data_IF_671742045644
#
_entry.id   IF_671742045644
#
_cell.length_a   1.000
_cell.length_b   1.000
_cell.length_c   1.000
_cell.angle_alpha   90.00
_cell.angle_beta   90.00
_cell.angle_gamma   90.00
#
_symmetry.space_group_name_H-M   'P 1'
#
loop_
_entity.id
_entity.type
_entity.pdbx_description
1 polymer ?
#
# COMPACT_ATOMS: atom_id res chain seq x y z
N UNK A 1 -4.25 16.82 7.07
CA UNK A 1 -3.31 15.89 6.16
C UNK A 1 -1.93 16.73 5.81
N UNK A 2 -0.49 15.84 5.10
CA UNK A 2 0.54 16.39 4.56
C UNK A 2 -0.46 16.73 3.23
N UNK A 3 -0.02 17.95 2.58
CA UNK A 3 -0.15 18.12 1.77
C UNK A 3 0.52 17.56 0.14
N UNK A 4 1.75 16.77 0.46
CA UNK A 4 2.63 15.92 -0.22
C UNK A 4 1.32 14.47 -0.49
N UNK A 5 1.02 13.66 1.07
CA UNK A 5 0.65 12.87 0.90
C UNK A 5 -1.11 12.87 0.36
N UNK A 6 -1.42 13.86 0.76
CA UNK A 6 -2.80 14.23 -0.15
C UNK A 6 -2.47 13.93 -1.68
N UNK A 7 -1.57 14.52 -1.97
CA UNK A 7 -1.16 14.49 -3.75
C UNK A 7 -1.16 13.05 -3.79
N UNK A 8 -0.21 12.40 -2.93
CA UNK A 8 0.16 11.09 -3.56
C UNK A 8 -1.23 10.13 -3.47
N UNK A 9 -2.23 10.28 -2.55
CA UNK A 9 -2.86 9.59 -2.47
C UNK A 9 -4.33 10.07 -3.54
N UNK A 10 -4.35 11.14 -4.28
CA UNK A 10 -5.10 11.41 -5.23
C UNK A 10 -4.88 10.82 -5.97
N UNK A 11 -3.54 10.12 -6.72
CA UNK A 11 -2.69 8.94 -7.60
C UNK A 11 -3.84 7.93 -8.08
N UNK A 12 -4.16 7.06 -6.41
CA UNK A 12 -4.81 6.19 -6.40
C UNK A 12 -6.08 5.74 -7.26
N UNK A 13 -6.20 5.72 -8.36
CA UNK A 13 -7.09 5.54 -9.05
C UNK A 13 -8.81 5.29 -8.40
N UNK A 14 -9.86 6.21 -8.02
CA UNK A 14 -10.63 5.88 -7.62
C UNK A 14 -11.88 5.42 -7.96
N UNK A 15 -11.95 4.21 -8.66
CA UNK A 15 -12.96 3.83 -9.41
C UNK A 15 -13.18 2.16 -9.62
N UNK A 16 -11.86 1.69 -8.18
CA UNK A 16 -12.69 0.45 -8.00
C UNK A 16 -12.14 -0.12 -6.02
N UNK A 17 -11.34 0.69 -5.98
CA UNK A 17 -10.55 -0.30 -4.51
C UNK A 17 -11.10 0.59 -3.06
N UNK A 18 -11.41 1.80 -3.33
CA UNK A 18 -11.89 2.65 -2.18
C UNK A 18 -13.04 3.21 -2.28
N UNK A 19 -13.70 3.31 -3.33
CA UNK A 19 -15.30 4.06 -3.43
C UNK A 19 -15.56 4.87 -2.95
N UNK A 20 -16.43 5.66 -1.74
CA UNK A 20 -16.35 6.70 -1.64
C UNK A 20 -15.81 7.12 -0.26
N UNK A 21 -15.14 6.35 -0.14
CA UNK A 21 -13.69 6.35 1.20
C UNK A 21 -12.79 7.53 0.88
N UNK A 22 -12.72 8.51 2.49
CA UNK A 22 -11.67 9.60 2.16
C UNK A 22 -10.33 8.83 2.45
N UNK A 23 -9.51 8.75 1.44
CA UNK A 23 -7.98 8.14 2.26
C UNK A 23 -7.06 9.45 3.00
N UNK A 24 -7.00 9.37 3.97
CA UNK A 24 -5.99 9.95 4.91
C UNK A 24 -4.68 9.88 5.62
N UNK A 25 -4.34 8.21 5.21
CA UNK A 25 -3.06 7.74 5.33
C UNK A 25 -2.53 6.64 4.87
N UNK A 26 -1.46 5.99 4.13
CA UNK A 26 -1.14 5.24 3.34
C UNK A 26 -1.76 3.67 4.14
N UNK A 27 -2.13 3.64 5.35
CA UNK A 27 -2.59 2.70 6.46
C UNK A 27 -4.52 3.07 6.30
N UNK A 28 -5.20 3.41 5.64
CA UNK A 28 -6.62 3.77 5.45
C UNK A 28 -7.28 2.83 4.55
N UNK A 29 -7.81 2.04 5.41
CA UNK A 29 -8.82 0.69 4.75
C UNK A 29 -9.85 1.16 3.86
N UNK A 30 -9.66 0.78 2.74
CA UNK A 30 -11.01 0.73 1.46
C UNK A 30 -12.27 0.26 1.99
N UNK A 31 -13.16 0.30 1.07
CA UNK A 31 -14.38 -0.73 0.60
C UNK A 31 -14.42 -2.34 0.91
N UNK A 32 -13.43 -2.98 0.80
CA UNK A 32 -12.68 -4.09 1.04
C UNK A 32 -11.61 -4.32 1.77
N UNK A 33 -11.41 -3.61 2.74
CA UNK A 33 -10.27 -3.28 3.91
C UNK A 33 -8.74 -3.43 3.71
N UNK A 34 -8.72 -3.56 1.79
CA UNK A 34 -7.59 -3.14 1.81
C UNK A 34 -6.94 -1.51 1.35
N UNK A 35 -5.98 -1.76 1.79
CA UNK A 35 -4.85 -0.34 2.15
C UNK A 35 -4.46 0.51 0.62
N UNK A 36 -4.25 2.12 0.54
CA UNK A 36 -2.93 2.16 -0.36
C UNK A 36 -2.08 1.49 -0.76
N UNK A 37 -1.48 1.09 0.21
CA UNK A 37 -0.43 -0.23 0.61
C UNK A 37 -0.63 -1.34 -0.50
N UNK A 38 -1.89 -2.02 0.00
CA UNK A 38 -2.26 -3.14 -1.06
C UNK A 38 -2.45 -3.06 -2.54
N UNK A 39 -3.10 -1.69 -2.40
CA UNK A 39 -3.47 -1.24 -3.75
C UNK A 39 -2.24 -0.87 -5.01
N UNK A 40 -0.86 -0.23 -4.42
CA UNK A 40 0.06 0.09 -5.27
C UNK A 40 0.75 -1.12 -5.27
N UNK A 41 1.08 -2.44 -3.80
CA UNK A 41 1.52 -3.38 -4.14
C UNK A 41 1.16 -3.88 -5.18
N UNK A 42 -0.16 -4.64 -5.22
CA UNK A 42 -0.92 -5.30 -6.38
C UNK A 42 -0.18 -4.68 -7.50
N UNK A 43 -0.45 -3.43 -8.41
CA UNK A 43 -0.07 -2.57 -9.76
C UNK A 43 1.14 -2.54 -9.79
N UNK A 44 1.76 -3.18 -8.68
CA UNK A 44 3.69 -2.99 -8.92
C UNK A 44 3.93 -1.37 -9.21
N UNK A 45 3.11 -0.93 -8.84
CA UNK A 45 3.61 0.65 -8.86
C UNK A 45 5.08 1.41 -8.17
N UNK A 46 6.26 0.54 -7.72
CA UNK A 46 7.36 0.93 -6.84
C UNK A 46 7.64 2.42 -6.83
N UNK A 47 6.41 3.41 -7.71
CA UNK A 47 7.52 4.92 -7.60
C UNK A 47 6.26 5.33 -6.83
N UNK A 48 4.71 4.73 -6.67
CA UNK A 48 4.06 5.29 -5.56
C UNK A 48 4.22 4.44 -4.40
N UNK A 49 4.79 3.61 -4.40
CA UNK A 49 4.80 2.76 -2.68
C UNK A 49 6.25 3.07 -1.95
N UNK A 50 7.31 3.49 -2.65
CA UNK A 50 8.30 4.39 -1.92
C UNK A 50 8.19 5.65 -1.65
N UNK A 51 7.30 6.28 -2.77
CA UNK A 51 6.41 7.92 -1.92
C UNK A 51 5.64 7.72 -1.09
N UNK A 52 5.04 6.71 -0.75
CA UNK A 52 4.02 6.45 0.65
C UNK A 52 5.02 6.18 1.54
N UNK A 53 5.57 5.50 1.45
CA UNK A 53 6.74 4.75 2.57
C UNK A 53 7.11 5.63 3.97
N UNK A 54 7.67 6.97 3.81
CA UNK A 54 7.84 7.44 4.50
C UNK A 54 6.48 8.17 5.64
N UNK A 55 5.13 7.91 4.80
CA UNK A 55 4.15 8.08 5.86
C UNK A 55 3.23 6.97 6.41
N UNK A 56 4.10 5.68 6.72
CA UNK A 56 3.61 4.39 6.84
C UNK A 56 4.15 4.23 8.09
N UNK A 57 3.56 4.03 9.05
CA UNK A 57 3.35 3.61 10.44
C UNK A 57 3.64 1.88 10.81
N UNK A 58 3.25 1.91 9.67
CA UNK A 58 2.72 -0.16 10.06
C UNK A 58 2.91 -0.41 8.21
N UNK A 59 3.70 -1.53 7.98
CA UNK A 59 4.02 -1.81 6.37
C UNK A 59 2.68 -3.01 6.56
N UNK A 60 3.18 -4.29 7.52
CA UNK A 60 1.93 -4.93 7.76
C UNK A 60 0.75 -5.38 7.72
N UNK A 61 -0.13 -3.98 7.75
CA UNK A 61 -1.46 -4.09 7.55
C UNK A 61 -2.28 -5.04 6.72
N UNK A 62 -3.40 -5.82 7.46
CA UNK A 62 -4.19 -6.71 7.12
C UNK A 62 -5.25 -6.28 6.17
N UNK A 63 -5.22 -6.68 4.65
CA UNK A 63 -6.45 -5.93 4.06
C UNK A 63 -6.93 -7.39 3.72
N UNK A 64 -7.82 -7.22 2.49
CA UNK A 64 -8.87 -8.11 2.08
C UNK A 64 -8.09 -9.56 2.02
N UNK A 65 -9.06 -10.57 2.57
CA UNK A 65 -8.32 -12.02 2.12
C UNK A 65 -7.58 -11.86 3.37
N UNK A 66 -6.96 -11.35 4.91
CA UNK A 66 -5.98 -11.30 5.41
C UNK A 66 -4.75 -10.70 5.18
N UNK A 67 -4.53 -10.52 3.61
CA UNK A 67 -3.40 -10.33 3.02
C UNK A 67 -2.49 -9.32 3.05
N UNK A 68 -1.31 -9.27 3.90
CA UNK A 68 -0.59 -7.83 3.51
C UNK A 68 0.22 -7.50 2.40
N UNK A 69 0.12 -6.15 2.18
CA UNK A 69 1.03 -6.04 0.97
C UNK A 69 1.69 -6.60 0.39
N UNK A 70 2.70 -7.07 1.09
CA UNK A 70 3.58 -8.18 0.49
C UNK A 70 3.11 -9.65 -0.13
N UNK A 71 1.65 -9.92 0.63
CA UNK A 71 1.25 -11.31 0.40
C UNK A 71 0.41 -10.61 -1.35
N UNK A 72 -0.39 -9.54 -1.31
CA UNK A 72 -0.99 -9.32 -1.86
C UNK A 72 0.10 -8.78 -3.93
N UNK A 73 1.13 -8.31 -3.29
CA UNK A 73 2.28 -8.48 -4.28
C UNK A 73 2.22 -9.45 -5.13
N UNK A 74 2.92 -10.75 -3.89
CA UNK A 74 3.46 -11.55 -4.16
C UNK A 74 1.99 -12.83 -4.99
N UNK A 75 1.01 -12.75 -4.39
CA UNK A 75 -0.33 -13.43 -5.10
C UNK A 75 -0.32 -13.25 -6.58
N UNK A 76 -0.47 -11.86 -6.73
CA UNK A 76 -0.30 -10.84 -8.13
C UNK A 76 1.25 -11.32 -9.30
N UNK A 77 1.99 -11.33 -8.40
CA UNK A 77 2.95 -11.81 -9.75
C UNK A 77 3.73 -10.46 -9.58
N UNK A 78 3.75 -9.75 -8.86
CA UNK A 78 4.21 -7.93 -8.70
C UNK A 78 5.48 -7.75 -7.42
N UNK A 79 6.36 -8.29 -8.72
CA UNK A 79 7.75 -8.90 -7.92
C UNK A 79 8.80 -7.42 -7.72
N UNK A 80 8.61 -6.55 -8.85
CA UNK A 80 9.27 -5.32 -7.60
C UNK A 80 8.78 -4.66 -6.91
N UNK A 81 7.33 -4.53 -6.76
CA UNK A 81 6.74 -4.14 -5.28
C UNK A 81 7.20 -5.25 -3.75
N UNK A 82 6.81 -6.50 -4.31
CA UNK A 82 6.87 -7.19 -3.44
C UNK A 82 8.79 -7.41 -3.20
N UNK A 83 10.06 -7.22 -3.90
CA UNK A 83 11.10 -7.10 -3.86
C UNK A 83 11.38 -5.68 -2.89
N UNK A 84 10.80 -4.42 -2.96
CA UNK A 84 10.11 -3.41 -2.72
C UNK A 84 10.15 -3.48 -1.28
N UNK A 85 9.02 -4.26 -0.71
CA UNK A 85 8.45 -4.72 0.68
C UNK A 85 9.14 -5.12 1.09
N UNK A 86 10.02 -6.09 0.79
CA UNK A 86 11.20 -6.68 1.68
C UNK A 86 12.21 -6.10 2.05
N UNK A 87 12.51 -5.33 1.40
CA UNK A 87 13.74 -4.13 1.83
C UNK A 87 13.62 -3.33 2.66
N UNK A 88 12.26 -2.63 2.30
CA UNK A 88 11.53 -2.07 3.61
C UNK A 88 11.63 -2.50 5.43
N UNK A 89 10.88 -4.15 5.21
CA UNK A 89 11.38 -4.68 6.43
C UNK A 89 12.65 -4.49 6.69
N UNK A 90 13.03 -4.26 7.98
CA UNK A 90 14.25 -4.30 9.01
C UNK A 90 14.38 -6.12 9.12
N UNK A 91 15.10 -6.67 8.34
CA UNK A 91 15.24 -7.94 8.69
C UNK A 91 15.28 -7.84 10.54
N UNK A 92 14.72 -8.86 10.94
CA UNK A 92 14.95 -9.05 12.43
C UNK A 92 16.12 -9.17 12.90
N UNK A 93 16.40 -8.07 13.80
CA UNK A 93 17.72 -8.59 14.30
C UNK A 93 17.07 -9.39 15.47
N UNK A 94 17.52 -10.63 15.62
CA UNK A 94 17.45 -11.87 16.63
C UNK A 94 18.71 -11.48 17.44
#
# INVERSE_FOLDING_TARGET
MDPVLSELLSRLGVDTDFGDTVLTCPETQGAYEDTPLHVVAYYNDVALLSALMPFVTTIDVHGDLDLTPLASAVAHGSFAAAAYLLWCRPTRTE
#
